data_IF_553538854932
#
_entry.id   IF_553538854932
#
_cell.length_a   1.000
_cell.length_b   1.000
_cell.length_c   1.000
_cell.angle_alpha   90.00
_cell.angle_beta   90.00
_cell.angle_gamma   90.00
#
_symmetry.space_group_name_H-M   'P 1'
#
loop_
_entity.id
_entity.type
_entity.pdbx_description
1 polymer ?
#
# COMPACT_ATOMS: atom_id res chain seq x y z
N UNK A 1 54.76 32.50 35.21
CA UNK A 1 53.85 32.31 35.57
C UNK A 1 52.61 32.21 34.62
N UNK A 2 52.79 33.07 33.11
CA UNK A 2 52.06 33.07 32.20
C UNK A 2 51.52 32.46 31.05
N UNK A 3 52.64 31.06 30.65
CA UNK A 3 52.62 30.10 30.22
C UNK A 3 51.63 29.30 30.50
N UNK A 4 51.42 28.47 31.68
CA UNK A 4 50.09 27.95 32.47
C UNK A 4 48.58 28.51 32.36
N UNK A 5 48.87 29.76 32.07
CA UNK A 5 47.78 30.25 32.15
C UNK A 5 46.87 30.64 30.56
N UNK A 6 47.53 30.73 29.46
CA UNK A 6 47.49 30.92 28.03
C UNK A 6 47.25 29.39 27.77
N UNK A 7 47.50 28.02 27.90
CA UNK A 7 47.63 27.12 27.64
C UNK A 7 46.10 26.69 28.26
N UNK A 8 45.64 26.83 29.21
CA UNK A 8 44.31 27.00 30.18
C UNK A 8 43.03 27.68 29.02
N UNK A 9 43.39 28.99 28.38
CA UNK A 9 42.55 29.26 27.46
C UNK A 9 42.32 28.93 25.83
N UNK A 10 43.89 27.97 25.47
CA UNK A 10 43.11 27.10 24.13
C UNK A 10 42.77 26.05 24.49
N UNK A 11 42.59 25.63 25.35
CA UNK A 11 42.14 23.77 26.24
C UNK A 11 40.62 24.25 26.08
N UNK A 12 40.43 25.43 26.61
CA UNK A 12 38.94 25.73 26.48
C UNK A 12 38.16 26.29 25.45
N UNK A 13 38.90 27.09 25.05
CA UNK A 13 38.34 27.33 22.98
C UNK A 13 38.47 26.07 22.15
N UNK A 14 39.42 24.84 22.36
CA UNK A 14 39.35 23.69 21.57
C UNK A 14 38.09 22.96 22.06
N UNK A 15 38.07 22.98 23.33
CA UNK A 15 36.67 22.04 24.09
C UNK A 15 35.20 23.23 23.49
N UNK A 16 35.65 23.91 23.53
CA UNK A 16 34.55 25.29 23.32
C UNK A 16 33.80 24.71 21.12
N UNK A 17 34.97 24.61 20.79
CA UNK A 17 35.16 24.37 19.34
C UNK A 17 34.47 22.95 18.96
N UNK A 18 34.88 22.06 19.95
CA UNK A 18 34.16 20.74 19.80
C UNK A 18 33.08 20.56 20.20
N UNK A 19 32.81 20.72 20.77
CA UNK A 19 30.96 20.98 21.48
C UNK A 19 30.43 21.72 20.36
N UNK A 20 30.78 23.00 19.56
CA UNK A 20 30.23 23.33 18.96
C UNK A 20 29.88 22.77 17.23
N UNK A 21 30.50 22.08 17.13
CA UNK A 21 31.35 20.80 15.87
C UNK A 21 30.15 19.72 15.84
N UNK A 22 30.11 19.44 17.68
CA UNK A 22 29.05 18.41 18.29
C UNK A 22 27.90 18.49 17.53
N UNK A 23 27.33 19.77 17.90
CA UNK A 23 26.40 20.10 17.67
C UNK A 23 26.13 20.33 16.49
N UNK A 24 26.56 21.39 15.36
CA UNK A 24 26.45 21.32 14.16
C UNK A 24 26.11 20.12 13.34
N UNK A 25 26.99 18.86 14.05
CA UNK A 25 26.68 17.43 13.60
C UNK A 25 25.58 17.18 13.53
N UNK A 26 25.16 17.30 15.56
CA UNK A 26 24.07 16.24 15.36
C UNK A 26 22.69 17.23 14.82
N UNK A 27 22.52 18.69 14.45
CA UNK A 27 21.53 19.37 14.10
C UNK A 27 21.59 18.92 12.67
N UNK A 28 22.50 18.79 11.93
CA UNK A 28 22.86 18.15 10.23
C UNK A 28 21.99 16.39 9.99
N UNK A 29 22.70 15.87 11.46
CA UNK A 29 21.87 14.60 11.34
C UNK A 29 20.48 14.51 11.65
N UNK A 30 19.66 15.15 12.43
CA UNK A 30 18.16 15.58 12.69
C UNK A 30 17.48 16.12 11.29
N UNK A 31 18.48 16.66 10.83
CA UNK A 31 17.82 16.93 9.26
C UNK A 31 18.00 15.82 8.31
N UNK A 32 18.81 15.31 8.39
CA UNK A 32 19.03 13.61 7.60
C UNK A 32 18.05 13.23 7.81
N UNK A 33 17.54 13.02 8.73
CA UNK A 33 16.37 11.81 8.84
C UNK A 33 14.91 12.31 8.75
N UNK A 34 15.13 13.78 8.26
CA UNK A 34 13.12 14.45 8.01
C UNK A 34 12.51 13.90 7.11
N UNK A 35 12.80 12.39 5.90
CA UNK A 35 12.21 12.16 5.00
C UNK A 35 10.53 11.33 5.79
N UNK A 36 9.58 12.51 5.06
CA UNK A 36 8.19 11.88 5.51
C UNK A 36 8.30 10.38 4.17
N UNK A 37 8.08 9.46 4.66
CA UNK A 37 7.74 8.50 3.94
C UNK A 37 6.03 8.41 3.86
N UNK A 38 5.96 9.34 2.92
CA UNK A 38 4.42 9.10 2.55
C UNK A 38 3.89 8.33 1.89
N UNK A 39 3.20 7.46 2.89
CA UNK A 39 2.22 6.01 2.40
C UNK A 39 1.35 6.18 0.87
N UNK A 40 2.11 5.60 0.18
CA UNK A 40 1.43 5.73 -1.10
C UNK A 40 0.54 5.16 -1.66
N UNK A 41 -1.03 5.53 -0.91
CA UNK A 41 -2.47 5.17 -0.90
C UNK A 41 -3.06 5.09 -2.34
N UNK A 42 -2.70 5.85 -2.76
CA UNK A 42 -2.88 5.77 -4.31
C UNK A 42 -2.81 4.74 -5.41
N UNK A 43 -2.11 3.66 -5.21
CA UNK A 43 -1.35 2.46 -5.88
C UNK A 43 -2.86 0.90 -5.72
N UNK A 44 -3.98 1.69 -5.26
CA UNK A 44 -4.67 0.57 -5.38
C UNK A 44 -6.33 0.79 -6.32
N UNK A 45 -6.17 -0.33 -6.95
CA UNK A 45 -7.29 -0.60 -8.04
C UNK A 45 -8.60 0.23 -7.75
N UNK A 46 -9.08 1.08 -8.06
CA UNK A 46 -10.16 1.37 -7.67
C UNK A 46 -11.85 0.79 -8.21
N UNK A 47 -12.45 0.09 -7.18
CA UNK A 47 -13.84 -0.52 -7.41
C UNK A 47 -14.82 0.17 -7.82
N UNK A 48 -14.62 1.86 -8.09
CA UNK A 48 -16.04 2.11 -8.38
C UNK A 48 -16.42 1.68 -9.61
N UNK A 49 -15.65 1.34 -10.85
CA UNK A 49 -16.51 0.42 -11.49
C UNK A 49 -17.34 -0.77 -11.47
N UNK A 50 -17.42 -1.24 -10.30
CA UNK A 50 -17.81 -2.89 -9.74
C UNK A 50 -18.42 -2.71 -8.91
N UNK A 51 -19.02 -1.18 -8.61
CA UNK A 51 -19.85 -1.06 -7.59
C UNK A 51 -21.03 -1.04 -7.57
N UNK A 52 -21.61 -0.84 -8.66
CA UNK A 52 -23.05 -1.49 -9.08
C UNK A 52 -23.60 -3.04 -9.16
N UNK A 53 -22.54 -3.39 -9.82
CA UNK A 53 -22.80 -5.22 -9.84
C UNK A 53 -22.51 -5.60 -8.62
N UNK A 54 -21.67 -4.96 -7.54
CA UNK A 54 -21.41 -5.86 -6.60
C UNK A 54 -22.46 -5.31 -5.16
N UNK A 55 -23.20 -4.17 -5.86
CA UNK A 55 -24.34 -3.73 -5.00
C UNK A 55 -25.87 -4.73 -5.21
N UNK A 56 -25.53 -4.91 -6.51
CA UNK A 56 -26.83 -6.20 -6.83
C UNK A 56 -26.81 -7.24 -6.16
N UNK A 57 -25.57 -7.66 -6.65
CA UNK A 57 -24.93 -8.82 -6.31
C UNK A 57 -25.40 -9.38 -4.72
N UNK A 58 -25.17 -8.32 -3.80
CA UNK A 58 -25.69 -8.23 -2.32
C UNK A 58 -27.19 -8.17 -2.07
N UNK A 59 -28.21 -7.28 -3.09
CA UNK A 59 -29.18 -7.21 -2.47
C UNK A 59 -30.37 -8.35 -3.03
N UNK A 60 -29.11 -9.97 -3.82
CA UNK A 60 -29.85 -10.99 -4.17
C UNK A 60 -29.34 -11.74 -3.01
N UNK A 61 -27.93 -12.04 -2.64
CA UNK A 61 -27.37 -12.43 -1.39
C UNK A 61 -27.20 -12.38 -0.24
N UNK A 62 -28.23 -12.05 0.56
CA UNK A 62 -28.38 -10.96 1.74
C UNK A 62 -27.19 -11.90 2.69
N UNK A 63 -27.03 -13.35 2.82
CA UNK A 63 -26.11 -13.94 3.42
C UNK A 63 -24.57 -14.47 3.48
N UNK A 64 -23.72 -13.48 3.14
CA UNK A 64 -22.34 -13.52 2.88
C UNK A 64 -21.39 -14.47 3.42
N UNK A 65 -21.42 -15.81 2.77
CA UNK A 65 -20.57 -16.54 3.91
C UNK A 65 -19.08 -17.14 2.68
N UNK A 66 -19.29 -16.68 1.93
CA UNK A 66 -18.40 -16.85 0.49
C UNK A 66 -16.78 -15.69 1.42
N UNK A 67 -15.36 -16.04 0.83
CA UNK A 67 -13.99 -15.01 1.17
C UNK A 67 -14.84 -14.55 -0.12
N UNK A 68 -13.38 -13.32 0.13
CA UNK A 68 -13.12 -12.09 -0.70
C UNK A 68 -12.19 -11.73 -0.63
N UNK A 69 -11.60 -11.46 -2.00
CA UNK A 69 -10.18 -11.04 -2.06
C UNK A 69 -9.97 -9.67 -1.79
N UNK A 70 -8.79 -8.83 -0.99
CA UNK A 70 -8.65 -7.53 -0.83
C UNK A 70 -8.40 -6.79 -1.80
N UNK A 71 -8.63 -5.40 -2.27
CA UNK A 71 -8.25 -4.48 -3.14
C UNK A 71 -6.93 -4.39 -3.84
N UNK A 72 -6.25 -5.17 -3.14
CA UNK A 72 -4.38 -5.48 -3.45
C UNK A 72 -4.37 -6.72 -4.62
N UNK A 73 -5.14 -7.40 -4.18
CA UNK A 73 -5.29 -8.97 -5.02
C UNK A 73 -5.85 -8.58 -5.99
N UNK A 74 -5.09 -7.31 -6.97
CA UNK A 74 -5.48 -7.66 -8.64
C UNK A 74 -5.88 -8.56 -9.02
N UNK A 75 -4.42 -9.28 -9.31
CA UNK A 75 -4.31 -10.41 -10.34
C UNK A 75 -5.34 -11.45 -10.06
N UNK A 76 -5.31 -11.93 -8.78
CA UNK A 76 -6.81 -12.46 -8.47
C UNK A 76 -8.26 -12.41 -9.10
N UNK A 77 -8.44 -10.83 -8.77
CA UNK A 77 -9.47 -10.58 -8.97
C UNK A 77 -8.99 -9.92 -10.92
N UNK A 78 -8.22 -10.08 -11.05
CA UNK A 78 -8.17 -10.32 -13.15
C UNK A 78 -8.17 -11.26 -13.46
N UNK A 79 -7.80 -12.24 -12.68
CA UNK A 79 -8.19 -13.90 -12.87
C UNK A 79 -9.31 -14.07 -12.99
N UNK A 80 -10.55 -13.75 -11.54
CA UNK A 80 -11.92 -13.85 -11.96
C UNK A 80 -12.25 -13.47 -14.07
N UNK A 81 -12.03 -12.03 -13.66
CA UNK A 81 -12.81 -11.57 -15.20
C UNK A 81 -12.33 -12.16 -16.39
N UNK A 82 -11.00 -12.68 -16.57
CA UNK A 82 -10.69 -13.61 -17.82
C UNK A 82 -11.75 -15.21 -17.65
N UNK A 83 -11.39 -15.48 -16.12
CA UNK A 83 -12.27 -16.83 -15.44
C UNK A 83 -13.72 -16.90 -16.33
N UNK A 84 -14.73 -15.52 -16.25
CA UNK A 84 -16.01 -15.51 -15.70
C UNK A 84 -16.49 -14.94 -17.52
N UNK A 85 -15.28 -14.77 -18.72
CA UNK A 85 -15.49 -14.21 -19.86
C UNK A 85 -16.61 -15.09 -20.91
N UNK A 86 -17.56 -15.26 -21.23
CA UNK A 86 -18.67 -15.67 -22.07
C UNK A 86 -18.08 -15.80 -23.37
N UNK A 87 -18.69 -16.65 -24.02
CA UNK A 87 -17.84 -17.43 -25.65
C UNK A 87 -17.76 -15.60 -26.11
N UNK A 88 -19.16 -15.41 -26.33
CA UNK A 88 -19.58 -14.02 -27.26
C UNK A 88 -18.32 -12.63 -26.70
N UNK A 89 -17.41 -13.22 -25.61
CA UNK A 89 -16.79 -12.10 -24.89
C UNK A 89 -17.48 -11.45 -24.38
N UNK A 90 -18.43 -11.42 -23.68
CA UNK A 90 -19.20 -10.89 -22.81
C UNK A 90 -19.10 -11.08 -21.65
N UNK A 91 -19.53 -11.00 -20.13
CA UNK A 91 -19.25 -10.72 -18.63
C UNK A 91 -20.83 -11.52 -18.39
N UNK A 92 -20.76 -12.26 -16.73
CA UNK A 92 -22.17 -12.00 -16.14
C UNK A 92 -22.71 -10.83 -15.84
N UNK A 93 -24.07 -10.45 -15.84
CA UNK A 93 -24.40 -8.81 -14.66
C UNK A 93 -24.37 -9.51 -13.57
N UNK A 94 -24.48 -8.60 -12.71
CA UNK A 94 -24.39 -7.93 -11.33
C UNK A 94 -23.75 -9.50 -10.67
N UNK A 95 -22.37 -8.96 -10.61
CA UNK A 95 -21.23 -9.87 -9.85
C UNK A 95 -20.58 -9.52 -9.15
N UNK A 96 -20.54 -10.04 -7.62
CA UNK A 96 -19.59 -9.22 -6.60
C UNK A 96 -17.73 -10.26 -7.16
N UNK A 97 -17.14 -9.25 -8.40
CA UNK A 97 -15.81 -9.49 -8.79
C UNK A 97 -14.92 -9.59 -7.75
N UNK A 98 -14.76 -9.42 -6.24
CA UNK A 98 -13.93 -9.66 -5.49
C UNK A 98 -14.44 -10.99 -4.88
N UNK A 99 -15.63 -11.33 -5.01
CA UNK A 99 -16.02 -13.08 -4.23
C UNK A 99 -14.55 -13.62 -4.98
N UNK A 100 -14.09 -14.81 -3.53
CA UNK A 100 -13.32 -15.98 -4.37
C UNK A 100 -13.88 -17.07 -5.00
N UNK A 101 -14.18 -16.66 -6.36
CA UNK A 101 -15.03 -17.51 -7.11
C UNK A 101 -14.18 -18.46 -7.84
N UNK A 102 -14.88 -19.65 -8.12
CA UNK A 102 -13.73 -20.93 -8.74
C UNK A 102 -13.49 -20.22 -9.68
N UNK A 103 -11.89 -20.54 -9.96
CA UNK A 103 -11.48 -20.06 -11.24
C UNK A 103 -11.21 -21.40 -12.16
N UNK A 104 -12.00 -22.07 -11.98
CA UNK A 104 -12.16 -22.92 -13.25
C UNK A 104 -13.00 -22.28 -13.98
N UNK A 105 -12.18 -21.37 -15.06
CA UNK A 105 -13.13 -20.86 -16.41
C UNK A 105 -13.97 -21.72 -17.17
N UNK A 106 -14.81 -21.94 -17.64
CA UNK A 106 -15.75 -23.22 -18.79
C UNK A 106 -16.33 -23.29 -17.31
N UNK A 107 -16.26 -22.44 -16.24
CA UNK A 107 -17.96 -23.22 -14.63
C UNK A 107 -19.02 -23.77 -15.40
N UNK A 108 -20.28 -22.84 -16.12
CA UNK A 108 -21.14 -22.65 -16.15
C UNK A 108 -21.29 -22.76 -17.77
N UNK A 109 -20.64 -23.04 -18.41
CA UNK A 109 -20.72 -23.46 -20.11
C UNK A 109 -20.71 -24.57 -20.21
N UNK A 110 -20.73 -25.54 -18.97
CA UNK A 110 -21.86 -26.98 -19.06
C UNK A 110 -22.38 -27.60 -17.75
N UNK A 111 -23.45 -27.06 -16.95
CA UNK A 111 -23.80 -27.22 -15.95
C UNK A 111 -25.60 -27.50 -16.67
N UNK A 112 -25.94 -27.11 -17.67
CA UNK A 112 -27.49 -26.51 -18.39
C UNK A 112 -26.92 -27.03 -19.86
N UNK A 113 -26.07 -27.43 -20.58
CA UNK A 113 -26.32 -27.62 -22.17
C UNK A 113 -26.12 -29.13 -22.48
#
# INVERSE_FOLDING_TARGET
>A
MYAKWLGKLNVSKEVYNMKAVFVAIMSFLVFLFSTEVKAQEDRYFSLEGFYDGIHHWNLEHKIRQYKRYGKKQVREIAANLIAYQNEDGGWPKNIDWLAVLNSDSVYTSLKES
#
